data_IF_432039462158
#
_entry.id   IF_432039462158
#
_cell.length_a   1.000
_cell.length_b   1.000
_cell.length_c   1.000
_cell.angle_alpha   90.00
_cell.angle_beta   90.00
_cell.angle_gamma   90.00
#
_symmetry.space_group_name_H-M   'P 1'
#
loop_
_entity.id
_entity.type
_entity.pdbx_description
1 polymer ?
#
# COMPACT_ATOMS: atom_id res chain seq x y z
N UNK A 1 -6.48 13.54 -1.44
CA UNK A 1 -6.29 12.67 -0.32
C UNK A 1 -4.52 11.95 -0.68
N UNK A 2 -3.56 12.03 0.36
CA UNK A 2 -2.34 11.90 0.10
C UNK A 2 -1.88 10.28 0.59
N UNK A 3 -0.91 9.64 0.15
CA UNK A 3 -0.90 7.76 0.64
C UNK A 3 0.37 7.78 0.71
N UNK A 4 1.11 7.51 2.46
CA UNK A 4 2.23 7.36 2.66
C UNK A 4 2.36 6.04 2.92
N UNK A 5 3.64 5.22 2.50
CA UNK A 5 3.88 3.54 2.60
C UNK A 5 5.11 3.85 3.30
N UNK A 6 5.28 3.11 4.44
CA UNK A 6 6.49 2.67 5.04
C UNK A 6 6.99 1.02 4.85
N UNK A 7 7.73 0.72 4.48
CA UNK A 7 7.95 -0.82 4.16
C UNK A 7 9.36 -1.02 5.47
N UNK A 8 9.41 -2.36 5.75
CA UNK A 8 9.97 -3.16 6.89
C UNK A 8 11.42 -2.93 6.86
N UNK A 9 12.05 -2.76 5.57
CA UNK A 9 13.38 -2.63 5.39
C UNK A 9 13.46 -0.98 5.49
N UNK A 10 12.61 -0.04 5.85
CA UNK A 10 13.23 1.50 6.08
C UNK A 10 13.01 2.21 5.15
N UNK A 11 12.59 2.15 4.02
CA UNK A 11 12.07 2.75 2.59
C UNK A 11 10.69 3.20 2.95
N UNK A 12 10.75 4.53 2.65
CA UNK A 12 9.07 5.02 2.52
C UNK A 12 8.80 5.77 1.23
N UNK A 13 7.48 5.25 0.73
CA UNK A 13 7.18 5.78 -0.85
C UNK A 13 5.96 7.50 -0.17
N UNK A 14 5.88 8.42 -0.84
CA UNK A 14 4.83 9.20 -0.53
C UNK A 14 4.32 9.66 -1.94
N UNK A 15 2.77 9.22 -1.76
CA UNK A 15 2.22 9.42 -3.27
C UNK A 15 1.27 10.97 -2.79
N UNK A 16 1.60 11.53 -4.09
CA UNK A 16 0.08 12.40 -3.95
C UNK A 16 -0.85 12.10 -4.96
N UNK A 17 -2.03 13.24 -4.91
CA UNK A 17 -3.48 12.70 -5.56
C UNK A 17 -3.57 12.15 -6.27
N UNK A 18 -3.27 11.86 -7.60
CA UNK A 18 -3.64 11.24 -8.64
C UNK A 18 -2.57 10.02 -8.30
N UNK A 19 -1.56 9.88 -7.53
CA UNK A 19 -1.05 8.65 -7.76
C UNK A 19 -1.44 7.28 -6.76
N UNK A 20 -2.54 8.05 -5.61
CA UNK A 20 -2.90 7.05 -4.66
C UNK A 20 -4.08 6.90 -5.40
N UNK A 21 -4.80 8.01 -5.89
CA UNK A 21 -6.04 7.20 -6.71
C UNK A 21 -5.71 5.83 -7.34
N UNK A 22 -4.92 5.93 -9.11
CA UNK A 22 -3.75 5.07 -9.43
C UNK A 22 -4.15 4.11 -8.77
N UNK A 23 -2.88 4.06 -7.61
CA UNK A 23 -3.09 2.88 -7.07
C UNK A 23 -4.26 2.25 -6.00
N UNK A 24 -4.86 3.23 -5.53
CA UNK A 24 -6.57 2.97 -4.65
C UNK A 24 -7.18 1.69 -6.11
N UNK A 25 -7.08 2.92 -7.24
CA UNK A 25 -7.91 1.70 -8.68
C UNK A 25 -7.20 0.35 -8.78
N UNK A 26 -5.91 0.42 -8.82
CA UNK A 26 -5.17 -1.19 -9.03
C UNK A 26 -5.10 -1.88 -8.07
N UNK A 27 -5.31 -1.44 -6.97
CA UNK A 27 -5.44 -2.03 -6.08
C UNK A 27 -7.08 -2.35 -5.51
N UNK A 28 -7.57 -3.50 -5.98
CA UNK A 28 -9.34 -3.47 -5.67
C UNK A 28 -9.54 -3.20 -3.96
N UNK A 29 -10.24 -2.34 -3.84
CA UNK A 29 -10.65 -1.42 -2.77
C UNK A 29 -11.03 -2.08 -1.99
N UNK A 30 -11.09 -3.46 -1.68
CA UNK A 30 -11.04 -4.50 -0.13
C UNK A 30 -9.67 -4.78 0.20
N UNK A 31 -8.80 -4.64 -0.62
CA UNK A 31 -7.43 -4.90 0.07
C UNK A 31 -6.91 -4.02 0.63
N UNK A 32 -7.09 -2.57 0.24
CA UNK A 32 -6.73 -1.29 1.02
C UNK A 32 -7.25 -1.60 2.23
N UNK A 33 -8.54 -1.82 2.28
CA UNK A 33 -9.52 -1.62 2.98
C UNK A 33 -8.66 -3.23 4.50
N UNK A 34 -8.28 -4.17 3.77
CA UNK A 34 -7.73 -5.19 4.21
C UNK A 34 -6.36 -5.33 4.90
N UNK A 35 -6.02 -3.82 4.04
CA UNK A 35 -4.34 -3.49 5.10
C UNK A 35 -4.60 -2.75 6.29
N UNK A 36 -5.44 -1.58 5.90
CA UNK A 36 -5.96 -0.59 6.92
C UNK A 36 -6.65 -1.36 8.20
N UNK A 37 -7.22 -2.25 8.36
CA UNK A 37 -7.92 -3.22 9.19
C UNK A 37 -7.12 -4.30 9.96
N UNK A 38 -5.77 -4.63 8.98
CA UNK A 38 -4.84 -5.27 9.65
C UNK A 38 -4.64 -6.72 9.64
N UNK A 39 -5.52 -7.00 9.02
CA UNK A 39 -5.47 -8.61 8.59
C UNK A 39 -4.35 -9.12 7.68
N UNK A 40 -3.13 -9.58 8.38
CA UNK A 40 -1.66 -9.95 8.21
C UNK A 40 -1.48 -11.16 7.73
N UNK A 41 -2.51 -11.84 7.46
CA UNK A 41 -2.30 -13.49 7.36
C UNK A 41 -2.27 -13.75 5.71
N UNK A 42 -3.64 -12.77 5.31
CA UNK A 42 -4.27 -13.10 3.89
C UNK A 42 -3.44 -12.39 3.24
N UNK A 43 -2.40 -11.78 3.34
CA UNK A 43 -1.70 -10.43 2.21
C UNK A 43 -0.22 -11.03 2.07
N UNK A 44 0.43 -11.51 3.09
CA UNK A 44 2.25 -12.10 2.82
C UNK A 44 2.29 -12.73 1.07
N UNK A 45 1.68 -13.06 0.53
CA UNK A 45 2.12 -13.79 -0.39
C UNK A 45 1.42 -12.42 -2.01
N UNK A 46 0.65 -12.04 -1.42
CA UNK A 46 0.26 -10.63 -2.57
C UNK A 46 1.63 -10.08 -2.83
N UNK A 47 1.95 -9.06 -4.15
CA UNK A 47 2.27 -7.84 -4.58
C UNK A 47 1.61 -7.06 -4.97
N UNK A 48 2.03 -5.49 -4.45
CA UNK A 48 1.47 -4.56 -5.35
C UNK A 48 2.35 -3.73 -6.20
N UNK A 49 1.92 -3.44 -7.12
CA UNK A 49 2.49 -2.90 -8.13
C UNK A 49 2.54 -1.25 -8.24
N UNK A 50 3.39 -0.98 -7.25
CA UNK A 50 3.82 0.38 -6.80
C UNK A 50 5.31 1.29 -8.11
N UNK A 51 4.95 2.00 -8.59
CA UNK A 51 5.70 2.82 -9.45
C UNK A 51 6.83 2.20 -10.42
N UNK A 52 6.35 0.63 -10.76
CA UNK A 52 7.10 0.01 -11.79
C UNK A 52 8.00 -1.57 -10.95
N UNK A 53 7.39 -0.96 -9.46
CA UNK A 53 8.27 -1.86 -8.10
C UNK A 53 6.96 -2.94 -7.65
N UNK A 54 7.59 -3.97 -7.71
CA UNK A 54 6.56 -5.00 -7.47
C UNK A 54 7.03 -5.16 -5.74
N UNK A 55 6.02 -5.06 -4.90
CA UNK A 55 6.13 -4.72 -3.56
C UNK A 55 5.49 -5.25 -2.57
N UNK A 56 6.26 -7.14 -2.22
CA UNK A 56 5.21 -8.03 -1.32
C UNK A 56 4.58 -7.06 -0.19
N UNK A 57 3.60 -7.18 0.37
CA UNK A 57 2.41 -7.33 1.23
C UNK A 57 3.09 -7.24 2.64
N UNK A 58 3.75 -8.34 3.00
CA UNK A 58 4.87 -8.83 3.74
C UNK A 58 5.56 -8.04 4.34
N UNK A 59 6.20 -7.28 3.53
CA UNK A 59 7.33 -6.22 3.52
C UNK A 59 6.38 -4.59 3.74
N UNK A 60 5.22 -4.64 3.85
CA UNK A 60 4.88 -3.31 4.37
C UNK A 60 4.69 -3.09 5.84
N UNK A 61 5.05 -2.36 6.34
CA UNK A 61 5.21 -1.90 7.72
C UNK A 61 4.00 -0.98 7.89
N UNK A 62 4.00 -0.17 7.67
CA UNK A 62 2.36 0.88 7.49
C UNK A 62 2.15 1.47 6.10
N UNK A 63 0.60 1.96 6.10
CA UNK A 63 0.12 2.51 5.06
C UNK A 63 -0.99 3.71 5.76
N UNK A 64 -0.30 4.77 5.25
CA UNK A 64 -1.03 6.24 6.21
C UNK A 64 -1.41 6.92 4.99
N UNK A 65 -3.17 7.23 5.00
CA UNK A 65 -3.47 8.36 4.23
C UNK A 65 -4.00 9.48 4.76
N UNK A 66 -3.38 10.56 4.56
CA UNK A 66 -3.08 11.74 4.87
C UNK A 66 -4.06 12.65 4.38
N UNK A 67 -5.19 13.20 4.75
CA UNK A 67 -5.75 14.43 4.10
C UNK A 67 -5.64 15.62 4.37
#
# INVERSE_FOLDING_TARGET
>A
MKLHLKLKDGREYFFNEKQTDIIAKNLNYVRIIQLILGDKDILSDTTIDIMNEKISFGNIKSLELIF
#
